data_IF_378203107271
#
_entry.id   IF_378203107271
#
_cell.length_a   1.000
_cell.length_b   1.000
_cell.length_c   1.000
_cell.angle_alpha   90.00
_cell.angle_beta   90.00
_cell.angle_gamma   90.00
#
_symmetry.space_group_name_H-M   'P 1'
#
loop_
_entity.id
_entity.type
_entity.pdbx_description
1 polymer ?
#
# COMPACT_ATOMS: atom_id res chain seq x y z
N UNK A 1 52.88 -3.96 5.01
CA UNK A 1 52.22 -4.35 4.00
C UNK A 1 51.76 -5.15 3.56
N UNK A 2 50.31 -5.63 3.28
CA UNK A 2 49.87 -6.56 2.41
C UNK A 2 48.32 -6.27 2.52
N UNK A 3 48.37 -6.42 0.80
CA UNK A 3 47.15 -5.31 -0.14
C UNK A 3 45.91 -6.94 0.07
N UNK A 4 44.77 -6.24 0.17
CA UNK A 4 43.52 -7.04 0.07
C UNK A 4 43.30 -7.13 -1.42
N UNK A 5 43.27 -8.17 -1.61
CA UNK A 5 42.90 -8.22 -3.15
C UNK A 5 41.00 -7.64 -3.38
N UNK A 6 41.02 -7.17 -3.78
CA UNK A 6 39.47 -6.28 -4.37
C UNK A 6 38.98 -7.21 -5.67
N UNK A 7 38.03 -8.24 -5.17
CA UNK A 7 37.15 -9.25 -5.99
C UNK A 7 36.33 -8.14 -7.16
N UNK A 8 36.43 -7.29 -7.87
CA UNK A 8 35.88 -6.11 -8.82
C UNK A 8 35.22 -7.43 -9.73
N UNK A 9 33.48 -7.52 -9.68
CA UNK A 9 32.93 -8.77 -10.72
C UNK A 9 32.00 -7.81 -11.49
N UNK A 10 33.09 -7.38 -12.75
CA UNK A 10 32.78 -7.31 -14.00
C UNK A 10 31.58 -8.09 -14.63
N UNK A 11 30.13 -7.92 -14.62
CA UNK A 11 29.59 -8.60 -15.69
C UNK A 11 29.23 -7.19 -16.63
N UNK A 12 30.26 -7.67 -17.93
CA UNK A 12 30.28 -7.35 -19.29
C UNK A 12 29.54 -7.75 -20.50
N UNK A 13 28.20 -7.08 -20.42
CA UNK A 13 27.12 -7.21 -21.51
C UNK A 13 27.46 -5.64 -22.53
N UNK A 14 28.11 -6.10 -23.19
CA UNK A 14 28.48 -5.07 -24.77
C UNK A 14 27.13 -5.33 -25.72
N UNK A 15 26.57 -4.39 -25.56
CA UNK A 15 25.57 -3.63 -26.99
C UNK A 15 24.95 -1.78 -26.97
N UNK A 16 25.75 -1.50 -27.44
CA UNK A 16 24.97 -0.19 -28.01
C UNK A 16 25.81 1.22 -27.39
N UNK A 17 26.48 1.87 -27.65
CA UNK A 17 26.77 3.20 -26.69
C UNK A 17 26.07 4.27 -25.98
N UNK A 18 26.11 4.11 -25.27
CA UNK A 18 25.87 5.44 -24.52
C UNK A 18 26.34 5.40 -22.81
N UNK A 19 27.35 5.54 -22.71
CA UNK A 19 27.95 5.54 -21.10
C UNK A 19 26.83 7.24 -20.76
N UNK A 20 25.90 6.32 -19.67
CA UNK A 20 24.78 7.04 -18.67
C UNK A 20 25.66 6.73 -17.26
N UNK A 21 26.79 7.75 -16.77
CA UNK A 21 27.02 7.92 -15.59
C UNK A 21 25.87 8.47 -14.78
N UNK A 22 24.97 7.51 -13.65
CA UNK A 22 24.01 7.96 -13.06
C UNK A 22 24.36 7.09 -11.42
N UNK A 23 24.80 8.33 -10.65
CA UNK A 23 25.07 7.48 -9.49
C UNK A 23 23.85 7.02 -8.55
N UNK A 24 23.94 5.97 -8.21
CA UNK A 24 23.21 4.61 -7.65
C UNK A 24 22.27 5.44 -6.25
N UNK A 25 21.19 5.88 -6.23
CA UNK A 25 20.94 6.23 -5.00
C UNK A 25 20.56 4.92 -4.10
N UNK A 26 21.26 5.12 -2.38
CA UNK A 26 21.83 4.20 -1.33
C UNK A 26 19.98 3.24 -1.58
N UNK A 27 18.95 3.43 -2.01
CA UNK A 27 17.98 2.46 -1.75
C UNK A 27 17.44 0.95 -2.41
N UNK A 28 18.74 0.44 -2.99
CA UNK A 28 18.71 -0.16 -3.88
C UNK A 28 19.64 -1.40 -3.34
N UNK A 29 19.73 -2.22 -1.89
CA UNK A 29 20.46 -3.71 -1.13
C UNK A 29 19.25 -4.44 -0.60
N UNK A 30 18.38 -4.34 -1.12
CA UNK A 30 17.29 -5.41 -0.69
C UNK A 30 17.21 -6.31 -1.66
N UNK A 31 17.86 -7.14 -2.67
CA UNK A 31 17.21 -8.39 -3.36
C UNK A 31 18.08 -9.11 -4.04
N UNK A 32 18.85 -10.01 -3.09
CA UNK A 32 19.46 -11.08 -3.06
C UNK A 32 19.34 -12.08 -1.68
N UNK A 33 18.42 -12.77 -2.00
CA UNK A 33 17.94 -14.38 -1.25
C UNK A 33 16.60 -14.96 -1.45
N UNK A 34 17.04 -15.95 -2.01
CA UNK A 34 15.91 -16.94 -2.08
C UNK A 34 15.99 -17.69 -3.26
N UNK A 35 17.08 -18.69 -3.44
CA UNK A 35 17.45 -19.87 -4.46
C UNK A 35 18.46 -20.91 -4.21
N UNK A 36 18.18 -21.19 -2.62
CA UNK A 36 19.17 -22.32 -2.87
C UNK A 36 18.40 -22.53 -1.23
N UNK A 37 17.65 -23.82 -1.35
CA UNK A 37 18.31 -25.53 -1.61
C UNK A 37 16.82 -26.02 -1.46
N UNK A 38 16.93 -26.97 -2.64
CA UNK A 38 16.44 -28.49 -2.69
C UNK A 38 16.69 -29.45 -2.82
N UNK A 39 17.25 -30.60 -2.09
CA UNK A 39 18.23 -31.49 -2.20
C UNK A 39 16.78 -32.43 -2.78
N UNK A 40 16.98 -33.71 -3.76
CA UNK A 40 16.67 -34.30 -4.41
C UNK A 40 16.81 -35.43 -3.63
N UNK A 41 15.52 -36.31 -3.73
CA UNK A 41 15.40 -37.75 -3.55
C UNK A 41 14.46 -38.71 -4.30
N UNK A 42 14.50 -39.02 -5.35
CA UNK A 42 12.93 -40.51 -5.65
C UNK A 42 13.61 -41.65 -5.33
N UNK A 43 12.28 -42.45 -5.39
CA UNK A 43 12.15 -43.60 -5.08
C UNK A 43 10.33 -44.19 -5.36
N UNK A 44 10.43 -45.30 -6.31
CA UNK A 44 9.13 -46.04 -6.49
C UNK A 44 9.02 -47.10 -5.44
N UNK A 45 8.74 -47.31 -4.60
CA UNK A 45 7.58 -48.64 -4.99
C UNK A 45 6.20 -49.43 -4.02
N UNK A 46 5.51 -50.00 -4.14
CA UNK A 46 4.60 -50.63 -3.72
C UNK A 46 4.76 -51.44 -2.66
N UNK A 47 3.48 -51.49 -1.57
CA UNK A 47 2.91 -53.04 -0.88
C UNK A 47 2.31 -52.59 0.14
N UNK A 48 1.04 -52.13 0.30
CA UNK A 48 0.60 -53.74 1.15
C UNK A 48 0.68 -53.99 2.35
N UNK A 49 0.00 -54.03 3.08
CA UNK A 49 -0.55 -54.37 4.68
C UNK A 49 -0.55 -53.91 5.69
N UNK A 50 -1.70 -54.32 6.27
CA UNK A 50 -2.47 -54.50 7.49
C UNK A 50 -2.61 -53.49 8.74
N UNK A 51 -3.43 -52.88 9.46
CA UNK A 51 -4.16 -53.52 10.79
C UNK A 51 -3.14 -52.79 12.24
N UNK A 52 -4.42 -52.35 13.11
CA UNK A 52 -4.09 -51.95 14.19
C UNK A 52 -3.40 -50.81 14.45
N UNK A 53 -4.02 -50.21 15.52
CA UNK A 53 -4.57 -50.16 16.57
C UNK A 53 -5.12 -48.84 16.95
N UNK A 54 -6.39 -48.74 18.18
CA UNK A 54 -6.87 -47.75 18.67
C UNK A 54 -6.56 -47.41 19.58
N UNK A 55 -6.16 -46.23 19.77
CA UNK A 55 -5.51 -44.72 20.97
C UNK A 55 -6.01 -43.76 21.22
N UNK A 56 -7.10 -43.38 21.71
CA UNK A 56 -7.90 -42.70 23.14
C UNK A 56 -7.16 -41.12 22.75
N UNK A 57 -8.29 -40.00 23.35
CA UNK A 57 -7.70 -39.31 24.06
C UNK A 57 -6.51 -37.88 23.31
N UNK A 58 -6.88 -36.73 23.13
CA UNK A 58 -8.22 -35.83 23.55
C UNK A 58 -7.57 -34.59 23.59
N UNK A 59 -8.25 -33.25 23.33
CA UNK A 59 -7.91 -31.72 23.78
C UNK A 59 -8.15 -30.94 22.49
N UNK A 60 -8.95 -30.46 22.30
CA UNK A 60 -9.34 -28.97 21.87
C UNK A 60 -8.14 -28.16 21.66
N UNK A 61 -8.70 -27.71 20.07
CA UNK A 61 -7.69 -26.39 19.36
C UNK A 61 -7.67 -25.19 20.59
N UNK A 62 -6.72 -24.78 20.37
CA UNK A 62 -6.23 -23.15 20.93
C UNK A 62 -5.79 -22.86 19.83
N UNK A 63 -5.93 -22.04 18.76
CA UNK A 63 -4.89 -21.65 17.77
C UNK A 63 -4.06 -20.65 18.60
N UNK A 64 -2.90 -20.76 17.95
CA UNK A 64 -1.50 -20.35 18.19
C UNK A 64 -1.69 -19.09 17.25
N UNK A 65 -2.29 -17.45 17.91
CA UNK A 65 -1.72 -16.56 16.63
C UNK A 65 -0.52 -16.09 16.48
N UNK A 66 -0.34 -15.96 15.02
CA UNK A 66 0.65 -16.47 14.67
C UNK A 66 1.32 -14.61 14.64
N UNK A 67 2.09 -14.33 15.93
CA UNK A 67 2.38 -12.81 15.65
C UNK A 67 2.78 -11.95 14.36
N UNK A 68 1.75 -11.13 14.26
CA UNK A 68 2.38 -10.65 12.48
C UNK A 68 3.38 -9.81 12.70
N UNK A 69 4.68 -9.73 12.28
CA UNK A 69 5.83 -9.30 12.13
C UNK A 69 5.67 -7.36 12.54
N UNK A 70 5.98 -7.12 13.40
CA UNK A 70 5.76 -5.49 13.18
C UNK A 70 6.78 -4.79 12.32
N UNK A 71 6.53 -4.45 11.33
CA UNK A 71 7.15 -3.62 10.23
C UNK A 71 7.63 -2.24 11.48
N UNK A 72 7.85 -1.52 11.10
CA UNK A 72 7.86 -0.23 11.47
C UNK A 72 6.99 0.53 11.04
N UNK A 73 6.03 0.93 11.95
CA UNK A 73 4.35 0.93 11.77
C UNK A 73 4.71 2.35 11.34
N UNK A 74 4.68 2.93 10.57
CA UNK A 74 4.24 4.44 10.13
C UNK A 74 3.20 4.81 10.39
N UNK A 75 2.88 5.87 11.19
CA UNK A 75 2.25 6.45 11.25
C UNK A 75 1.70 7.79 11.01
N UNK A 76 0.98 8.04 10.19
CA UNK A 76 0.45 9.26 9.42
C UNK A 76 0.51 10.54 10.30
N UNK A 77 1.27 11.91 9.55
CA UNK A 77 1.08 12.97 9.75
C UNK A 77 -0.52 13.28 10.90
N UNK A 78 -0.27 13.73 11.61
CA UNK A 78 -1.95 14.08 12.10
C UNK A 78 -2.64 13.11 13.06
N UNK A 79 -2.00 12.22 12.87
CA UNK A 79 -2.15 10.35 13.73
C UNK A 79 -1.03 10.05 15.02
N UNK A 80 -1.79 9.77 16.01
CA UNK A 80 -0.86 9.02 17.23
C UNK A 80 -1.10 7.75 17.24
N UNK A 81 -1.33 7.16 15.94
CA UNK A 81 -1.76 5.42 15.72
C UNK A 81 -0.91 5.62 14.24
N UNK A 82 -1.04 4.14 13.52
CA UNK A 82 -0.62 3.43 12.50
C UNK A 82 -2.48 3.82 12.00
N UNK A 83 -2.69 3.40 10.50
CA UNK A 83 -3.91 3.37 10.83
C UNK A 83 -4.64 1.93 10.74
N UNK A 84 -5.86 2.02 10.63
CA UNK A 84 -5.86 -0.03 11.31
C UNK A 84 -6.28 -0.49 10.07
N UNK A 85 -5.56 -1.90 10.49
CA UNK A 85 -5.65 -2.44 9.28
C UNK A 85 -7.03 -2.56 8.48
N UNK A 86 -7.39 -3.37 7.45
CA UNK A 86 -8.70 -3.95 6.47
C UNK A 86 -9.88 -4.27 7.63
N UNK A 87 -10.76 -4.05 7.79
CA UNK A 87 -11.50 -5.24 8.54
C UNK A 87 -12.25 -6.69 8.09
N UNK A 88 -11.32 -7.68 8.01
CA UNK A 88 -11.37 -9.41 7.19
C UNK A 88 -13.26 -9.14 6.84
N UNK A 89 -13.88 -9.14 8.18
CA UNK A 89 -15.72 -9.28 8.14
C UNK A 89 -16.21 -8.63 7.13
N UNK A 90 -15.36 -7.31 6.93
CA UNK A 90 -16.06 -6.08 6.07
C UNK A 90 -14.88 -5.39 5.00
N UNK A 91 -14.99 -6.54 4.27
CA UNK A 91 -13.29 -6.33 3.24
C UNK A 91 -13.74 -5.01 2.21
N UNK A 92 -12.61 -3.97 1.91
CA UNK A 92 -13.01 -3.32 0.83
C UNK A 92 -13.30 -3.91 -0.41
N UNK A 93 -14.09 -2.69 -1.52
CA UNK A 93 -14.83 -3.18 -2.61
C UNK A 93 -13.42 -3.62 -3.53
N UNK A 94 -13.03 -4.98 -3.78
CA UNK A 94 -11.87 -5.33 -4.57
C UNK A 94 -11.94 -4.89 -6.28
N UNK A 95 -13.38 -4.57 -6.35
CA UNK A 95 -12.53 -3.96 -7.91
C UNK A 95 -12.10 -2.19 -7.81
N UNK A 96 -12.13 -1.96 -7.03
CA UNK A 96 -11.43 -0.32 -6.54
C UNK A 96 -10.32 -0.72 -6.24
N UNK A 97 -9.97 -1.69 -5.20
CA UNK A 97 -8.40 -2.33 -4.62
C UNK A 97 -7.64 -2.41 -6.07
N UNK A 98 -8.35 -3.78 -6.94
CA UNK A 98 -7.77 -3.60 -8.09
C UNK A 98 -7.13 -2.67 -9.37
N UNK A 99 -8.72 -1.63 -9.47
CA UNK A 99 -8.24 -0.33 -9.82
C UNK A 99 -7.11 0.56 -9.57
N UNK A 100 -6.96 0.58 -8.07
CA UNK A 100 -5.94 1.74 -7.17
C UNK A 100 -4.46 0.89 -8.12
N UNK A 101 -4.44 -0.89 -7.73
CA UNK A 101 -3.25 -1.28 -8.37
C UNK A 101 -3.08 -1.34 -9.89
N UNK A 102 -3.86 -1.18 -10.20
CA UNK A 102 -3.80 -0.87 -11.78
C UNK A 102 -2.59 0.30 -12.42
N UNK A 103 -1.86 -0.06 -13.75
CA UNK A 103 -0.79 1.09 -14.26
C UNK A 103 -1.36 2.22 -14.41
N UNK A 104 -3.06 2.31 -14.80
CA UNK A 104 -3.21 3.23 -14.92
C UNK A 104 -3.65 4.14 -13.80
N UNK A 105 -3.99 3.76 -12.75
CA UNK A 105 -4.06 4.65 -11.70
C UNK A 105 -2.72 5.17 -10.98
N UNK A 106 -1.96 4.10 -11.15
CA UNK A 106 -0.36 4.61 -10.73
C UNK A 106 0.12 5.26 -11.67
N UNK A 107 0.19 5.09 -12.58
CA UNK A 107 0.47 6.40 -13.36
C UNK A 107 0.03 7.79 -13.09
N UNK A 108 -1.19 7.49 -12.91
CA UNK A 108 -2.26 9.00 -12.53
C UNK A 108 -1.09 9.62 -11.22
N UNK A 109 -1.12 8.44 -10.34
CA UNK A 109 -0.67 8.98 -8.87
C UNK A 109 0.74 9.58 -8.96
N UNK A 110 1.66 8.82 -9.74
CA UNK A 110 3.18 9.59 -10.27
C UNK A 110 3.10 10.84 -10.85
N UNK A 111 2.22 11.24 -11.61
CA UNK A 111 1.91 12.82 -12.11
C UNK A 111 1.60 13.48 -11.84
N UNK A 112 2.16 14.80 -11.21
CA UNK A 112 2.09 16.09 -10.64
C UNK A 112 1.07 16.62 -11.24
N UNK A 113 0.69 16.47 -12.88
CA UNK A 113 -0.17 17.15 -13.20
C UNK A 113 -2.01 16.72 -13.42
N UNK A 114 -1.74 15.12 -12.82
CA UNK A 114 -3.06 14.55 -12.47
C UNK A 114 -4.07 15.32 -11.46
N UNK A 115 -5.33 15.81 -11.49
CA UNK A 115 -6.07 16.34 -10.06
C UNK A 115 -6.79 14.71 -10.01
N UNK A 116 -7.05 15.00 -8.13
CA UNK A 116 -7.32 14.69 -6.93
C UNK A 116 -8.82 13.84 -7.76
N UNK A 117 -9.07 14.69 -7.80
CA UNK A 117 -10.59 14.70 -8.58
C UNK A 117 -10.98 13.43 -9.76
N UNK A 118 -9.67 13.22 -10.87
CA UNK A 118 -9.62 12.52 -11.70
C UNK A 118 -9.45 11.35 -11.16
N UNK A 119 -8.86 11.13 -10.15
CA UNK A 119 -8.26 9.71 -9.69
C UNK A 119 -9.45 8.81 -9.06
N UNK A 120 -10.23 9.56 -7.95
CA UNK A 120 -11.54 9.48 -7.23
C UNK A 120 -12.98 9.48 -8.14
N UNK A 121 -12.75 10.27 -9.47
CA UNK A 121 -13.91 9.74 -10.63
C UNK A 121 -13.24 8.22 -11.04
N UNK A 122 -12.34 8.12 -11.54
CA UNK A 122 -12.01 6.57 -11.91
C UNK A 122 -11.45 5.43 -11.15
N UNK A 123 -11.77 5.58 -10.09
CA UNK A 123 -12.15 4.86 -8.60
C UNK A 123 -13.56 4.60 -8.32
N UNK A 124 -14.56 5.73 -8.48
CA UNK A 124 -15.91 5.45 -8.76
C UNK A 124 -16.51 4.76 -9.54
N UNK A 125 -15.63 4.88 -11.24
CA UNK A 125 -16.20 3.97 -12.47
C UNK A 125 -15.76 2.51 -12.24
N UNK A 126 -14.63 2.24 -11.10
CA UNK A 126 -14.37 1.25 -11.51
C UNK A 126 -15.27 0.34 -10.29
N UNK A 127 -15.86 1.05 -9.24
CA UNK A 127 -16.76 0.37 -8.57
C UNK A 127 -18.07 0.26 -9.29
N UNK A 128 -18.30 0.47 -10.36
CA UNK A 128 -19.49 0.29 -11.10
C UNK A 128 -20.51 1.32 -10.79
N UNK A 129 -20.20 2.79 -10.12
CA UNK A 129 -21.03 3.92 -9.54
C UNK A 129 -21.53 3.59 -8.14
N UNK A 130 -21.47 2.47 -7.66
CA UNK A 130 -21.87 2.46 -6.52
C UNK A 130 -20.37 2.87 -5.39
N UNK A 131 -20.80 3.74 -4.34
CA UNK A 131 -20.33 4.40 -3.30
C UNK A 131 -20.67 6.23 -3.88
N UNK A 132 -19.37 6.87 -3.49
CA UNK A 132 -19.20 8.48 -3.63
C UNK A 132 -18.15 8.63 -3.35
N UNK A 133 -17.94 10.32 -4.04
CA UNK A 133 -16.71 11.12 -4.63
C UNK A 133 -16.92 12.02 -3.21
N UNK A 134 -15.99 12.20 -2.23
CA UNK A 134 -15.83 12.91 -0.64
C UNK A 134 -15.34 14.18 -1.13
N UNK A 135 -15.52 15.46 -1.18
CA UNK A 135 -14.48 16.60 -1.10
C UNK A 135 -14.06 16.73 0.53
N UNK A 136 -12.73 17.17 0.58
CA UNK A 136 -12.67 18.04 2.21
C UNK A 136 -11.91 19.32 1.58
N UNK A 137 -12.04 20.29 2.32
CA UNK A 137 -11.85 21.89 2.00
C UNK A 137 -11.25 22.01 2.97
N UNK A 138 -10.09 23.51 3.53
CA UNK A 138 -10.26 24.01 4.93
C UNK A 138 -10.95 25.00 4.86
N UNK A 139 -11.25 25.46 6.40
CA UNK A 139 -11.79 26.64 6.49
C UNK A 139 -11.71 27.99 6.49
N UNK A 140 -9.85 27.93 6.10
CA UNK A 140 -9.52 29.31 5.52
C UNK A 140 -8.78 28.46 3.91
N UNK A 141 -9.00 29.57 2.92
CA UNK A 141 -8.99 29.37 1.43
C UNK A 141 -7.64 28.64 0.97
N UNK A 142 -7.63 28.17 0.25
CA UNK A 142 -6.11 27.23 0.33
C UNK A 142 -4.91 27.46 1.45
N UNK A 143 -5.68 26.76 2.18
CA UNK A 143 -5.07 26.33 3.68
C UNK A 143 -4.91 24.74 4.00
N UNK A 144 -5.17 23.84 2.70
CA UNK A 144 -5.68 22.40 3.24
C UNK A 144 -4.07 21.80 3.25
N UNK A 145 -3.66 21.25 3.86
CA UNK A 145 -2.30 20.55 4.06
C UNK A 145 -2.66 18.95 4.09
N UNK A 146 -2.08 18.56 2.95
CA UNK A 146 -2.30 16.90 2.90
C UNK A 146 -1.02 15.99 2.97
N UNK A 147 -1.06 14.95 2.75
CA UNK A 147 0.51 14.22 2.82
C UNK A 147 0.01 12.57 1.81
N UNK A 148 1.09 13.27 0.19
CA UNK A 148 1.13 12.73 -0.70
C UNK A 148 2.12 12.07 -1.29
N UNK A 149 2.31 10.61 -1.45
CA UNK A 149 3.53 10.38 -2.21
C UNK A 149 5.20 10.24 -1.34
N UNK A 150 4.32 10.01 0.94
CA UNK A 150 5.60 10.24 1.37
C UNK A 150 5.63 12.01 2.13
N UNK A 151 5.24 12.77 1.08
CA UNK A 151 5.57 14.45 1.50
C UNK A 151 4.53 15.12 2.00
N UNK A 152 4.70 16.16 2.65
CA UNK A 152 3.58 16.99 3.04
C UNK A 152 3.22 18.01 1.90
N UNK A 153 1.77 18.04 1.48
CA UNK A 153 1.82 19.26 0.25
C UNK A 153 0.99 20.35 0.76
N UNK A 154 1.43 21.19 1.34
CA UNK A 154 0.53 22.37 1.82
C UNK A 154 -0.29 23.49 1.11
N UNK A 155 -1.35 24.03 1.32
CA UNK A 155 -1.26 25.45 0.62
C UNK A 155 -2.86 24.72 -0.45
N UNK A 156 -3.24 23.56 -0.41
CA UNK A 156 -4.20 23.04 -1.32
C UNK A 156 -5.47 23.66 -1.06
N UNK A 157 -6.13 23.79 -2.14
CA UNK A 157 -7.36 24.27 -2.30
C UNK A 157 -9.08 23.84 -1.83
N UNK A 158 -8.67 22.24 -2.04
CA UNK A 158 -9.37 21.10 -2.08
C UNK A 158 -8.57 19.77 -1.97
N UNK A 159 -9.17 18.86 -1.53
CA UNK A 159 -9.18 17.31 -2.21
C UNK A 159 -9.97 16.79 -2.19
N UNK A 160 -10.27 15.66 -3.34
CA UNK A 160 -11.17 14.65 -3.44
C UNK A 160 -10.98 12.65 -3.76
N UNK A 161 -11.62 12.69 -2.86
CA UNK A 161 -11.29 11.09 -2.56
C UNK A 161 -12.38 10.10 -2.75
N UNK A 162 -12.43 9.25 -3.53
CA UNK A 162 -13.31 7.95 -3.49
C UNK A 162 -13.80 7.00 -2.61
N UNK A 163 -15.17 7.40 -1.99
CA UNK A 163 -15.11 6.30 -0.81
C UNK A 163 -16.80 5.31 -0.74
N UNK A 164 -16.24 3.81 -0.70
CA UNK A 164 -17.52 2.99 -0.39
C UNK A 164 -18.66 3.07 0.88
N UNK A 165 -18.08 4.22 1.74
CA UNK A 165 -18.77 4.69 2.95
C UNK A 165 -17.99 4.16 3.88
N UNK A 166 -17.26 2.62 3.95
CA UNK A 166 -16.63 2.60 5.21
C UNK A 166 -15.19 2.75 4.54
N UNK A 167 -14.46 2.68 3.58
CA UNK A 167 -13.03 2.58 3.70
C UNK A 167 -13.42 4.01 2.17
N UNK A 168 -11.84 4.99 2.30
CA UNK A 168 -11.03 5.38 1.54
C UNK A 168 -10.21 4.99 0.85
N UNK A 169 -10.49 5.33 -0.36
CA UNK A 169 -9.57 4.91 -1.35
C UNK A 169 -8.76 6.05 -2.02
N UNK A 170 -7.30 6.51 -1.11
CA UNK A 170 -6.89 7.43 -1.82
C UNK A 170 -5.20 7.06 -1.90
N UNK A 171 -4.86 6.86 -3.04
CA UNK A 171 -3.73 5.89 -3.75
C UNK A 171 -2.36 7.30 -3.95
N UNK A 172 -2.47 8.34 -3.60
CA UNK A 172 -1.64 9.25 -3.20
C UNK A 172 -1.04 9.05 -1.62
N UNK A 173 -1.95 8.71 -0.82
CA UNK A 173 -1.60 8.41 0.77
C UNK A 173 -1.37 7.26 0.98
N UNK A 174 -2.14 6.26 0.66
CA UNK A 174 -1.87 4.54 0.89
C UNK A 174 -2.18 4.04 -0.84
N UNK A 175 -1.30 2.84 -0.44
CA UNK A 175 -1.78 1.89 -1.73
C UNK A 175 -2.55 0.88 -1.09
N UNK A 176 -3.12 1.43 0.15
CA UNK A 176 -4.28 0.08 0.74
C UNK A 176 -5.32 1.05 1.26
N UNK A 177 -6.71 0.45 0.82
CA UNK A 177 -8.08 1.19 1.50
C UNK A 177 -7.84 1.97 2.77
N UNK A 178 -8.36 2.70 2.77
CA UNK A 178 -7.71 3.25 4.56
C UNK A 178 -9.55 3.31 5.39
N UNK A 179 -9.57 2.91 6.52
CA UNK A 179 -10.64 2.87 7.19
C UNK A 179 -11.24 4.93 7.37
N UNK A 180 -12.32 4.78 6.75
CA UNK A 180 -12.92 6.11 6.66
C UNK A 180 -12.86 7.57 8.22
N UNK A 181 -12.85 6.32 8.92
CA UNK A 181 -12.89 7.20 9.92
C UNK A 181 -11.54 7.24 10.42
N UNK A 182 -10.59 6.90 10.06
CA UNK A 182 -8.63 6.96 10.44
C UNK A 182 -8.35 8.25 9.49
N UNK A 183 -9.04 7.88 8.18
CA UNK A 183 -8.82 9.02 6.97
C UNK A 183 -9.34 10.02 7.88
N UNK A 184 -10.85 10.03 8.33
CA UNK A 184 -10.53 11.46 8.87
C UNK A 184 -10.20 12.16 9.84
N UNK A 185 -9.80 11.27 10.56
CA UNK A 185 -9.06 11.64 11.63
C UNK A 185 -7.44 12.47 11.28
N UNK A 186 -7.09 11.42 10.57
CA UNK A 186 -5.68 12.18 9.63
C UNK A 186 -6.18 13.21 9.21
N UNK A 187 -6.71 13.73 8.16
CA UNK A 187 -6.74 15.04 7.58
C UNK A 187 -7.08 15.72 8.75
N UNK A 188 -8.04 15.88 9.96
CA UNK A 188 -8.58 16.72 10.93
C UNK A 188 -7.02 17.29 11.71
N UNK A 189 -6.06 16.06 11.92
CA UNK A 189 -4.95 15.71 12.71
C UNK A 189 -4.55 16.89 12.04
N UNK A 190 -4.16 17.04 10.84
CA UNK A 190 -3.07 17.65 9.47
C UNK A 190 -3.73 19.11 9.16
N UNK A 191 -4.76 19.68 9.92
CA UNK A 191 -5.55 20.49 9.58
C UNK A 191 -6.37 21.20 10.71
N UNK A 192 -5.41 21.63 11.91
CA UNK A 192 -5.99 21.93 13.46
C UNK A 192 -7.06 23.51 13.02
N UNK A 193 -6.67 24.21 11.78
CA UNK A 193 -7.78 25.25 11.74
C UNK A 193 -9.10 24.63 11.21
N UNK A 194 -9.69 23.34 11.32
CA UNK A 194 -10.31 22.77 10.53
C UNK A 194 -10.84 22.90 9.02
N UNK A 195 -11.13 21.34 9.12
CA UNK A 195 -11.51 21.34 7.47
C UNK A 195 -13.50 20.92 7.62
N UNK A 196 -13.38 21.09 6.50
CA UNK A 196 -14.70 20.59 6.06
C UNK A 196 -15.21 19.30 5.21
N UNK A 197 -16.11 18.30 5.19
CA UNK A 197 -15.76 17.07 4.36
C UNK A 197 -17.40 16.87 4.28
N UNK A 198 -17.14 16.87 2.82
CA UNK A 198 -18.90 16.45 2.19
C UNK A 198 -18.91 16.03 0.78
N UNK A 199 -20.38 15.28 0.53
CA UNK A 199 -20.14 14.68 -0.81
C UNK A 199 -20.66 15.82 -1.91
N UNK A 200 -21.20 17.10 -1.56
CA UNK A 200 -21.34 18.06 -2.28
C UNK A 200 -20.60 18.72 -2.85
N UNK A 201 -19.52 18.30 -3.85
CA UNK A 201 -18.07 18.54 -4.36
C UNK A 201 -18.69 19.88 -5.29
N UNK A 202 -17.75 20.63 -4.90
CA UNK A 202 -17.79 22.21 -5.61
C UNK A 202 -16.35 22.41 -6.56
N UNK A 203 -15.20 21.59 -6.42
CA UNK A 203 -13.84 21.75 -7.51
C UNK A 203 -13.41 22.77 -7.17
N UNK A 204 -12.27 23.06 -7.87
CA UNK A 204 -12.03 24.30 -8.13
C UNK A 204 -12.40 25.79 -8.05
N UNK A 205 -12.49 26.52 -7.32
CA UNK A 205 -13.74 27.65 -7.17
C UNK A 205 -12.65 28.79 -6.98
#
# INVERSE_FOLDING_TARGET
GRFAAELVGVLTAVKGGAQITAKLPTAAKNLVNAIAESPVSGSMSSQLGAVGDLGRLGGGAKGTATAGKVADEFIPPGMERPFRPVNPEFPPNKAVVDAMESPRIKGMTACDGTDCSEIASKLLAAAGGKGKVIEVRPTQRSNLNLYESGNEVPGQAYHQVYTDGRYVYDPRLSSQPIPKGDWEQHIKGMNPDGVTISDKLQGLR
#
